data_IF_486432969890
#
_entry.id   IF_486432969890
#
_cell.length_a   1.000
_cell.length_b   1.000
_cell.length_c   1.000
_cell.angle_alpha   90.00
_cell.angle_beta   90.00
_cell.angle_gamma   90.00
#
_symmetry.space_group_name_H-M   'P 1'
#
loop_
_entity.id
_entity.type
_entity.pdbx_description
1 polymer ?
#
# COMPACT_ATOMS: atom_id res chain seq x y z
N UNK A 1 14.71 9.06 -42.07
CA UNK A 1 14.74 7.71 -42.14
C UNK A 1 14.42 6.88 -43.10
N UNK A 2 15.03 5.89 -44.10
CA UNK A 2 14.42 5.07 -45.70
C UNK A 2 13.61 4.16 -45.41
N UNK A 3 12.96 4.17 -45.74
CA UNK A 3 10.90 3.18 -45.37
C UNK A 3 11.35 1.98 -45.09
N UNK A 4 12.91 1.21 -45.22
CA UNK A 4 12.61 -0.29 -44.52
C UNK A 4 12.93 -0.03 -42.98
N UNK A 5 13.22 1.05 -42.08
CA UNK A 5 13.39 1.18 -41.06
C UNK A 5 11.82 1.36 -40.38
N UNK A 6 11.24 2.33 -41.03
CA UNK A 6 9.53 2.53 -40.88
C UNK A 6 9.19 1.17 -40.39
N UNK A 7 9.02 0.15 -40.91
CA UNK A 7 8.09 -0.85 -40.44
C UNK A 7 9.29 -2.08 -39.35
N UNK A 8 10.34 -1.89 -39.12
CA UNK A 8 10.77 -2.55 -37.57
C UNK A 8 9.94 -2.47 -36.44
N UNK A 9 10.05 -3.05 -35.61
CA UNK A 9 9.38 -3.29 -34.19
C UNK A 9 10.50 -1.43 -33.89
N UNK A 10 9.13 -0.86 -33.05
CA UNK A 10 10.10 0.17 -32.10
C UNK A 10 11.20 -0.05 -31.08
N UNK A 11 12.14 0.50 -30.74
CA UNK A 11 12.95 0.65 -29.90
C UNK A 11 12.29 0.53 -28.01
N UNK A 12 10.74 1.66 -27.87
CA UNK A 12 10.38 1.47 -26.84
C UNK A 12 9.54 0.02 -26.04
N UNK A 13 9.79 -0.98 -26.90
CA UNK A 13 9.49 -2.00 -26.92
C UNK A 13 7.63 -2.31 -26.60
N UNK A 14 7.07 -1.93 -27.38
CA UNK A 14 5.70 -1.69 -27.13
C UNK A 14 4.92 -2.92 -28.16
N UNK A 15 6.00 -3.37 -28.81
CA UNK A 15 5.32 -4.62 -29.73
C UNK A 15 5.00 -3.92 -30.77
N UNK A 16 4.79 -2.72 -31.03
CA UNK A 16 4.37 -1.71 -32.19
C UNK A 16 5.79 -1.65 -33.32
N UNK A 17 5.10 -1.02 -34.92
CA UNK A 17 6.19 -0.77 -35.77
C UNK A 17 6.31 0.65 -35.57
N UNK A 18 7.70 0.89 -35.60
CA UNK A 18 8.18 2.53 -35.30
C UNK A 18 7.50 3.32 -36.02
N UNK A 19 7.08 3.30 -37.06
CA UNK A 19 5.84 4.11 -37.54
C UNK A 19 4.63 4.72 -37.09
N UNK A 20 4.26 3.72 -36.51
CA UNK A 20 2.74 3.21 -35.73
C UNK A 20 3.89 3.62 -34.26
N UNK A 21 4.61 4.19 -33.49
CA UNK A 21 4.88 4.27 -32.54
C UNK A 21 5.64 5.78 -32.17
N UNK A 22 7.00 5.81 -32.95
CA UNK A 22 7.63 7.08 -31.79
C UNK A 22 8.54 7.37 -33.71
N UNK A 23 7.76 7.26 -34.74
CA UNK A 23 8.16 8.03 -35.80
C UNK A 23 7.93 9.78 -35.81
N UNK A 24 7.36 9.94 -35.29
CA UNK A 24 6.36 11.05 -35.12
C UNK A 24 6.43 12.00 -33.33
N UNK A 25 6.82 11.16 -32.76
CA UNK A 25 6.44 11.37 -31.24
C UNK A 25 6.86 12.98 -30.91
N UNK A 26 7.71 13.41 -31.26
CA UNK A 26 8.35 14.71 -31.11
C UNK A 26 7.27 15.95 -31.42
N UNK A 27 6.45 15.96 -32.20
CA UNK A 27 5.46 17.00 -33.13
C UNK A 27 3.84 16.44 -32.44
N UNK A 28 4.08 15.51 -31.94
CA UNK A 28 2.58 15.18 -30.94
C UNK A 28 2.10 16.04 -29.94
N UNK A 29 1.42 16.71 -29.53
CA UNK A 29 0.78 17.20 -28.43
C UNK A 29 1.38 16.50 -27.34
N UNK A 30 2.29 17.09 -26.24
CA UNK A 30 2.20 16.75 -25.05
C UNK A 30 0.69 16.16 -24.11
N UNK A 31 1.14 15.31 -23.17
CA UNK A 31 -0.33 15.19 -22.10
C UNK A 31 0.27 15.70 -21.35
N UNK A 32 -1.49 16.31 -21.18
CA UNK A 32 -2.18 17.60 -19.98
C UNK A 32 -1.80 16.37 -18.67
N UNK A 33 -1.89 17.82 -17.68
CA UNK A 33 -1.75 16.96 -15.90
C UNK A 33 -3.31 16.55 -15.88
N UNK A 34 -4.66 17.17 -16.92
CA UNK A 34 -5.59 16.28 -16.91
C UNK A 34 -5.55 14.77 -17.19
N UNK A 35 -4.53 15.00 -17.84
CA UNK A 35 -5.04 13.37 -18.70
C UNK A 35 -4.30 12.27 -17.55
N UNK A 36 -3.26 13.02 -16.89
CA UNK A 36 -2.68 11.78 -15.67
C UNK A 36 -3.39 11.74 -14.81
N UNK A 37 -4.55 12.87 -14.16
CA UNK A 37 -5.30 12.57 -13.14
C UNK A 37 -6.30 11.57 -13.70
N UNK A 38 -6.96 11.54 -15.50
CA UNK A 38 -8.23 10.44 -15.93
C UNK A 38 -7.39 9.04 -15.93
N UNK A 39 -6.11 8.64 -16.12
CA UNK A 39 -5.18 7.41 -15.92
C UNK A 39 -5.36 7.16 -14.70
N UNK A 40 -5.38 8.25 -13.64
CA UNK A 40 -4.94 7.68 -12.27
C UNK A 40 -6.67 7.01 -11.83
N UNK A 41 -7.55 7.88 -12.41
CA UNK A 41 -9.02 7.28 -11.94
C UNK A 41 -9.48 6.28 -12.51
N UNK A 42 -8.70 5.72 -14.03
CA UNK A 42 -9.07 4.51 -14.59
C UNK A 42 -7.99 3.34 -13.39
N UNK A 43 -7.00 3.34 -13.03
CA UNK A 43 -7.27 2.63 -11.84
C UNK A 43 -7.57 2.09 -10.67
N UNK A 44 -8.68 3.15 -10.39
CA UNK A 44 -9.69 3.18 -9.10
C UNK A 44 -11.04 2.83 -9.49
N UNK A 45 -11.18 2.66 -10.36
CA UNK A 45 -12.16 1.97 -11.61
C UNK A 45 -12.54 0.68 -11.99
N UNK A 46 -11.60 0.02 -12.01
CA UNK A 46 -11.80 -1.47 -12.17
C UNK A 46 -12.50 -2.23 -11.39
N UNK A 47 -13.58 -3.03 -11.77
CA UNK A 47 -14.68 -3.54 -11.24
C UNK A 47 -14.44 -4.97 -11.49
N UNK A 48 -14.12 -5.71 -10.33
CA UNK A 48 -13.26 -7.01 -9.90
C UNK A 48 -14.17 -7.37 -8.75
N UNK A 49 -14.35 -9.28 -8.50
CA UNK A 49 -14.69 -9.53 -7.05
C UNK A 49 -13.33 -10.82 -6.97
N UNK A 50 -12.78 -10.14 -5.82
CA UNK A 50 -11.38 -10.65 -5.58
C UNK A 50 -11.18 -11.97 -4.57
N UNK A 51 -12.89 -12.21 -4.40
CA UNK A 51 -13.19 -13.65 -3.72
C UNK A 51 -12.06 -14.40 -4.35
N UNK A 52 -12.30 -16.00 -3.74
CA UNK A 52 -11.64 -17.12 -3.91
C UNK A 52 -12.41 -17.54 -5.47
N UNK A 53 -11.65 -18.04 -6.48
CA UNK A 53 -12.11 -18.57 -7.66
C UNK A 53 -13.53 -19.83 -7.41
N UNK A 54 -12.85 -20.38 -6.60
CA UNK A 54 -14.00 -21.52 -5.55
C UNK A 54 -15.17 -21.40 -5.36
N UNK A 55 -15.34 -19.94 -4.85
CA UNK A 55 -16.48 -19.25 -4.70
C UNK A 55 -17.28 -18.10 -5.37
N UNK A 56 -16.54 -18.12 -6.37
CA UNK A 56 -16.91 -17.29 -7.62
C UNK A 56 -18.35 -17.11 -8.24
N UNK A 57 -18.81 -18.69 -7.91
CA UNK A 57 -19.92 -18.94 -8.32
C UNK A 57 -21.13 -18.08 -7.96
N UNK A 58 -20.73 -18.14 -6.65
CA UNK A 58 -21.66 -16.73 -5.75
C UNK A 58 -21.76 -15.71 -6.54
N UNK A 59 -21.13 -15.16 -6.44
CA UNK A 59 -21.00 -13.64 -7.21
C UNK A 59 -22.18 -12.74 -7.27
N UNK A 60 -22.39 -12.11 -6.48
CA UNK A 60 -23.64 -10.92 -7.32
C UNK A 60 -23.47 -9.74 -8.06
N UNK A 61 -24.24 -9.77 -9.22
CA UNK A 61 -23.54 -8.84 -10.13
C UNK A 61 -23.43 -7.56 -9.70
N UNK A 62 -23.66 -7.02 -8.52
CA UNK A 62 -23.05 -5.52 -8.28
C UNK A 62 -21.76 -5.87 -7.46
N UNK A 63 -20.90 -5.44 -8.00
CA UNK A 63 -19.22 -4.96 -7.47
C UNK A 63 -19.48 -3.35 -7.24
N UNK A 64 -19.18 -3.34 -5.38
CA UNK A 64 -19.76 -2.55 -5.22
C UNK A 64 -18.31 -1.39 -4.45
N UNK A 65 -18.51 -0.09 -3.93
CA UNK A 65 -17.45 0.10 -3.33
C UNK A 65 -16.90 -0.20 -2.07
N UNK A 66 -16.40 -1.25 -1.94
CA UNK A 66 -15.84 -2.03 -0.81
C UNK A 66 -14.57 -1.43 0.29
N UNK A 67 -14.79 -1.15 1.11
CA UNK A 67 -13.72 -0.56 2.36
C UNK A 67 -12.93 -1.28 3.05
N UNK A 68 -11.91 -1.03 2.29
CA UNK A 68 -10.30 -1.87 2.83
C UNK A 68 -9.98 -1.95 3.77
N UNK A 69 -10.64 -0.55 4.68
CA UNK A 69 -10.12 -0.36 5.95
C UNK A 69 -12.12 -0.13 6.48
N UNK A 70 -12.16 -0.80 7.48
CA UNK A 70 -13.86 -0.85 8.23
C UNK A 70 -14.46 0.51 7.94
N UNK A 71 -15.47 0.93 7.90
CA UNK A 71 -16.19 2.10 7.73
C UNK A 71 -16.05 2.69 9.31
N UNK A 72 -17.20 1.98 9.88
CA UNK A 72 -18.24 1.60 11.41
C UNK A 72 -17.10 1.41 12.12
N UNK A 73 -15.96 0.53 12.24
CA UNK A 73 -15.41 0.30 12.87
C UNK A 73 -13.77 1.55 13.18
N UNK A 74 -13.53 1.37 12.46
CA UNK A 74 -12.11 2.12 12.06
C UNK A 74 -12.31 3.93 11.99
N UNK A 75 -12.52 3.89 10.37
CA UNK A 75 -12.72 4.99 10.00
C UNK A 75 -13.30 6.41 10.37
N UNK A 76 -14.83 6.17 10.78
CA UNK A 76 -15.93 7.07 11.81
C UNK A 76 -15.17 6.97 13.17
N UNK A 77 -14.23 6.54 13.74
CA UNK A 77 -13.72 7.29 15.10
C UNK A 77 -12.79 8.10 15.23
N UNK A 78 -12.07 8.55 13.82
CA UNK A 78 -10.90 9.05 13.60
C UNK A 78 -11.54 10.24 12.39
N UNK A 79 -12.91 10.31 12.11
CA UNK A 79 -13.20 11.23 11.17
C UNK A 79 -13.96 12.42 12.19
N UNK A 80 -14.09 13.98 11.60
CA UNK A 80 -14.60 14.98 12.30
C UNK A 80 -15.85 14.52 12.34
N UNK A 81 -16.41 15.49 13.04
CA UNK A 81 -18.10 15.82 12.56
C UNK A 81 -19.31 15.87 11.52
N UNK A 82 -18.26 15.96 10.56
CA UNK A 82 -19.08 16.47 9.25
C UNK A 82 -17.88 14.70 8.37
N UNK A 83 -18.41 14.17 9.00
CA UNK A 83 -17.51 12.83 8.82
C UNK A 83 -16.27 12.72 7.30
N UNK A 84 -15.67 13.83 8.09
CA UNK A 84 -14.30 13.58 7.15
C UNK A 84 -12.89 12.99 7.47
N UNK A 85 -12.13 12.81 6.94
CA UNK A 85 -10.91 12.98 7.15
C UNK A 85 -9.64 13.65 6.70
N UNK A 86 -8.42 13.72 7.40
CA UNK A 86 -7.29 13.89 6.28
C UNK A 86 -6.69 12.66 5.97
N UNK A 87 -5.71 13.02 4.78
CA UNK A 87 -4.92 12.27 4.67
C UNK A 87 -3.71 12.99 3.34
N UNK A 88 -2.62 12.35 3.15
CA UNK A 88 -1.45 13.21 2.70
C UNK A 88 -1.86 12.47 0.74
N UNK A 89 -1.70 13.89 0.29
CA UNK A 89 -1.84 13.53 -1.91
C UNK A 89 -0.35 14.28 -2.38
N UNK A 90 0.44 13.31 -3.22
CA UNK A 90 1.49 13.61 -4.25
C UNK A 90 0.60 14.30 -5.22
N UNK A 91 1.16 16.12 -5.48
CA UNK A 91 0.77 16.23 -6.63
C UNK A 91 2.13 17.05 -7.48
N UNK A 92 1.91 17.12 -8.89
CA UNK A 92 3.05 17.40 -9.91
C UNK A 92 4.18 16.91 -9.49
N UNK A 93 4.04 15.11 -9.75
CA UNK A 93 5.38 14.18 -10.00
C UNK A 93 5.75 14.69 -11.25
N UNK A 94 6.75 16.23 -11.38
CA UNK A 94 7.02 15.84 -12.79
C UNK A 94 8.59 15.86 -12.49
N UNK A 95 8.68 14.32 -13.22
CA UNK A 95 9.73 13.39 -13.03
C UNK A 95 10.78 13.69 -13.82
N UNK A 96 11.01 14.62 -14.34
CA UNK A 96 11.99 15.60 -15.41
C UNK A 96 13.05 16.06 -14.60
N UNK A 97 12.12 16.61 -13.54
CA UNK A 97 13.28 18.14 -12.83
C UNK A 97 13.87 17.65 -11.72
N UNK A 98 13.34 16.45 -10.94
CA UNK A 98 13.56 15.82 -9.49
C UNK A 98 13.20 17.23 -8.40
N UNK A 99 12.14 17.47 -9.14
CA UNK A 99 11.65 18.61 -8.41
C UNK A 99 11.25 17.71 -6.54
N UNK A 100 11.52 18.15 -5.93
CA UNK A 100 10.92 17.58 -4.34
C UNK A 100 8.75 17.38 -4.80
N UNK A 101 8.66 16.51 -4.60
CA UNK A 101 7.16 16.13 -4.81
C UNK A 101 5.92 17.35 -3.82
N UNK A 102 4.91 17.75 -4.61
CA UNK A 102 4.50 18.72 -3.74
C UNK A 102 3.85 17.24 -3.17
N UNK A 103 3.44 17.34 -1.80
CA UNK A 103 2.40 16.93 -0.72
C UNK A 103 1.67 18.08 0.01
N UNK A 104 0.50 17.63 -0.21
CA UNK A 104 -0.62 18.41 -0.18
C UNK A 104 -1.65 17.79 1.00
N UNK A 105 -1.98 18.35 2.04
CA UNK A 105 -3.01 17.74 2.85
C UNK A 105 -4.49 17.90 1.86
N UNK A 106 -4.97 16.66 1.87
CA UNK A 106 -6.38 16.40 1.58
C UNK A 106 -7.44 15.90 2.19
N UNK A 107 -8.57 16.61 2.76
CA UNK A 107 -9.41 16.00 2.88
C UNK A 107 -10.50 15.57 2.21
N UNK A 108 -10.95 13.91 3.11
CA UNK A 108 -12.14 13.23 1.97
C UNK A 108 -13.07 12.39 3.36
N UNK A 109 -14.07 12.66 2.89
CA UNK A 109 -15.27 11.83 3.05
C UNK A 109 -15.24 10.51 3.63
N UNK A 110 -15.62 9.76 4.97
CA UNK A 110 -15.43 8.26 5.18
C UNK A 110 -16.03 7.85 3.78
N UNK A 111 -16.64 7.72 3.46
CA UNK A 111 -17.71 7.21 2.27
C UNK A 111 -16.50 6.86 0.87
N UNK A 112 -15.81 7.48 1.05
CA UNK A 112 -14.83 7.42 0.07
C UNK A 112 -13.50 7.35 0.53
N UNK A 113 -13.02 7.34 1.04
CA UNK A 113 -11.99 6.76 2.10
C UNK A 113 -11.66 5.44 2.24
N UNK A 114 -10.68 4.79 1.33
CA UNK A 114 -10.26 3.46 1.86
C UNK A 114 -11.61 2.48 0.53
N UNK A 115 -12.45 2.86 -0.15
CA UNK A 115 -13.13 2.48 -1.33
C UNK A 115 -12.62 2.26 -2.39
N UNK A 116 -12.65 0.90 -2.97
CA UNK A 116 -12.31 0.25 -4.22
C UNK A 116 -13.22 -0.84 -4.51
N UNK A 117 -13.32 -1.05 -6.00
CA UNK A 117 -14.03 -1.63 -6.81
C UNK A 117 -14.04 -3.21 -6.87
N UNK A 118 -13.28 -3.86 -5.84
CA UNK A 118 -12.53 -5.28 -5.39
C UNK A 118 -13.35 -6.25 -4.91
N UNK A 119 -14.61 -6.11 -4.45
CA UNK A 119 -15.60 -7.27 -4.15
C UNK A 119 -17.07 -6.93 -4.64
N UNK A 120 -17.85 -7.78 -4.74
CA UNK A 120 -19.31 -7.62 -4.86
C UNK A 120 -20.15 -8.07 -3.74
N UNK A 121 -21.43 -7.37 -3.65
CA UNK A 121 -21.79 -6.86 -2.54
C UNK A 121 -22.15 -8.29 -1.71
N UNK A 122 -22.21 -9.60 -2.15
CA UNK A 122 -22.44 -10.75 -1.27
C UNK A 122 -20.97 -11.33 -0.79
N UNK A 123 -19.96 -11.23 -0.81
CA UNK A 123 -18.73 -11.97 -0.86
C UNK A 123 -18.11 -10.77 -0.03
N UNK A 124 -18.62 -9.07 0.13
CA UNK A 124 -17.77 -8.32 0.79
C UNK A 124 -18.44 -7.96 2.20
N UNK A 125 -19.57 -8.91 2.75
CA UNK A 125 -20.73 -9.31 3.50
C UNK A 125 -20.17 -9.99 4.17
N UNK A 126 -19.86 -11.25 3.49
CA UNK A 126 -19.70 -12.76 3.44
C UNK A 126 -18.40 -12.94 4.15
N UNK A 127 -17.15 -12.56 3.77
CA UNK A 127 -16.03 -12.90 3.75
C UNK A 127 -15.57 -12.16 5.20
N UNK A 128 -15.99 -10.54 5.38
CA UNK A 128 -15.35 -10.17 6.43
C UNK A 128 -16.76 -9.70 7.69
N UNK A 129 -17.29 -10.37 7.56
CA UNK A 129 -18.60 -10.40 9.00
C UNK A 129 -17.81 -10.64 10.21
N UNK A 130 -16.53 -11.71 9.93
CA UNK A 130 -15.89 -11.72 11.54
C UNK A 130 -15.05 -10.63 11.85
N UNK A 131 -14.75 -9.47 10.64
CA UNK A 131 -14.66 -8.11 11.20
C UNK A 131 -15.32 -6.98 11.53
N UNK A 132 -16.50 -7.15 11.42
CA UNK A 132 -17.71 -6.34 10.94
C UNK A 132 -18.69 -6.40 12.11
N UNK A 133 -19.13 -7.40 12.55
CA UNK A 133 -19.89 -7.90 13.25
C UNK A 133 -19.51 -8.50 14.59
N UNK A 134 -18.48 -8.63 14.94
CA UNK A 134 -18.31 -9.44 16.26
C UNK A 134 -17.36 -8.76 16.61
N UNK A 135 -17.01 -8.68 18.05
CA UNK A 135 -15.93 -8.24 18.85
C UNK A 135 -14.43 -8.90 18.16
N UNK A 136 -13.30 -8.09 18.42
CA UNK A 136 -12.08 -8.72 17.96
C UNK A 136 -11.40 -9.03 19.12
N UNK A 137 -11.19 -10.70 18.94
CA UNK A 137 -10.99 -11.46 19.96
C UNK A 137 -8.99 -12.16 19.74
N UNK A 138 -8.53 -11.99 19.14
CA UNK A 138 -7.40 -12.71 18.30
C UNK A 138 -7.34 -13.52 17.81
N UNK A 139 -8.64 -13.71 17.44
CA UNK A 139 -9.26 -15.56 16.97
C UNK A 139 -8.66 -15.57 15.67
N UNK A 140 -7.40 -16.15 14.76
CA UNK A 140 -7.05 -16.29 13.79
C UNK A 140 -7.73 -16.05 12.99
N UNK A 141 -8.65 -16.37 12.51
CA UNK A 141 -9.74 -16.16 11.24
C UNK A 141 -9.45 -14.23 11.26
N UNK A 142 -10.09 -13.85 12.32
CA UNK A 142 -9.66 -12.15 12.58
C UNK A 142 -8.61 -11.86 11.69
N UNK A 143 -7.62 -12.23 12.22
CA UNK A 143 -6.21 -11.92 11.62
C UNK A 143 -5.98 -12.06 10.63
N UNK A 144 -6.20 -13.45 9.89
CA UNK A 144 -6.45 -13.91 8.84
C UNK A 144 -6.84 -12.66 7.80
N UNK A 145 -8.40 -12.73 7.91
CA UNK A 145 -9.02 -11.77 6.95
C UNK A 145 -8.95 -10.15 7.01
N UNK A 146 -7.96 -9.46 8.19
CA UNK A 146 -7.52 -8.44 7.76
C UNK A 146 -6.37 -8.05 7.26
N UNK A 147 -5.41 -9.19 7.10
CA UNK A 147 -4.34 -9.96 6.25
C UNK A 147 -4.80 -10.18 4.70
N UNK A 148 -6.03 -10.66 4.45
CA UNK A 148 -6.16 -10.95 3.29
C UNK A 148 -7.45 -9.94 2.66
N UNK A 149 -8.18 -8.89 3.41
CA UNK A 149 -8.23 -7.87 2.85
C UNK A 149 -7.32 -6.82 2.30
N UNK A 150 -6.45 -6.75 2.97
CA UNK A 150 -4.87 -6.15 2.46
C UNK A 150 -4.53 -6.19 1.38
N UNK A 151 -3.54 -7.48 0.90
CA UNK A 151 -4.08 -8.54 0.04
C UNK A 151 -4.59 -8.19 -1.13
N UNK A 152 -5.65 -8.64 -1.00
CA UNK A 152 -6.61 -8.35 -2.65
C UNK A 152 -6.23 -6.97 -2.79
N UNK A 153 -6.32 -5.69 -1.90
CA UNK A 153 -6.29 -4.09 -1.98
C UNK A 153 -5.03 -4.43 -2.91
N UNK A 154 -3.95 -4.80 -2.11
CA UNK A 154 -2.28 -4.61 -3.21
C UNK A 154 -2.40 -4.87 -4.28
N UNK A 155 -2.87 -6.43 -4.47
CA UNK A 155 -3.04 -7.13 -5.53
C UNK A 155 -3.80 -6.78 -6.65
N UNK A 156 -5.07 -5.98 -6.59
CA UNK A 156 -5.79 -4.92 -7.14
C UNK A 156 -5.19 -3.68 -7.81
N UNK A 157 -4.37 -2.80 -6.78
CA UNK A 157 -3.83 -1.92 -6.92
C UNK A 157 -2.88 -1.78 -8.13
N UNK A 158 -1.81 -3.03 -7.77
CA UNK A 158 -0.38 -3.44 -8.90
C UNK A 158 -1.40 -4.04 -10.05
N UNK A 159 -1.96 -4.66 -10.36
CA UNK A 159 -2.72 -4.60 -11.65
C UNK A 159 -3.50 -3.84 -11.95
N UNK A 160 -4.48 -2.90 -11.31
CA UNK A 160 -4.49 -1.66 -12.16
C UNK A 160 -4.13 -0.94 -12.86
N UNK A 161 -2.91 -0.66 -11.72
CA UNK A 161 -1.23 0.20 -12.55
C UNK A 161 -0.99 -0.44 -13.90
N UNK A 162 -0.48 -1.88 -13.72
CA UNK A 162 -0.28 -2.48 -15.20
C UNK A 162 -0.46 -2.30 -16.15
N UNK A 163 -2.66 -2.30 -16.35
CA UNK A 163 -3.16 -1.91 -16.85
C UNK A 163 -3.65 -0.65 -17.63
N UNK A 164 -2.66 0.22 -17.00
CA UNK A 164 -2.95 1.42 -17.61
C UNK A 164 -1.63 1.90 -18.10
N UNK A 165 -0.35 0.66 -18.61
CA UNK A 165 0.97 1.02 -18.54
C UNK A 165 1.09 1.45 -19.73
N UNK A 166 0.16 1.51 -20.51
CA UNK A 166 0.12 1.64 -22.24
C UNK A 166 -0.32 3.52 -21.96
N UNK A 167 -0.95 4.00 -21.66
CA UNK A 167 -1.58 5.14 -21.38
C UNK A 167 -0.64 6.12 -20.72
N UNK A 168 0.32 5.17 -19.50
CA UNK A 168 1.28 6.03 -19.22
C UNK A 168 3.06 6.16 -19.85
N UNK A 169 3.03 5.28 -20.54
CA UNK A 169 4.20 4.94 -21.60
C UNK A 169 3.90 6.37 -23.05
N UNK A 170 2.65 7.09 -22.67
CA UNK A 170 2.35 8.35 -23.82
C UNK A 170 3.02 9.55 -22.95
N UNK A 171 3.40 9.85 -21.86
CA UNK A 171 4.23 10.72 -20.97
C UNK A 171 5.24 11.52 -21.85
N UNK A 172 5.59 10.42 -23.01
CA UNK A 172 7.00 10.78 -23.84
C UNK A 172 6.33 11.64 -25.39
N UNK A 173 5.30 11.99 -25.16
CA UNK A 173 4.77 12.54 -26.26
C UNK A 173 5.19 14.26 -26.23
N UNK A 174 5.39 14.84 -27.31
CA UNK A 174 6.05 16.39 -27.75
C UNK A 174 6.91 16.37 -27.11
N UNK A 175 7.92 15.48 -26.91
CA UNK A 175 9.56 15.38 -26.09
C UNK A 175 10.45 15.05 -26.63
N UNK A 176 11.75 16.07 -26.95
CA UNK A 176 12.92 15.63 -27.32
C UNK A 176 12.91 13.95 -27.23
N UNK A 177 13.99 13.26 -28.31
CA UNK A 177 14.39 12.20 -28.54
C UNK A 177 15.15 11.31 -26.71
N UNK A 178 15.66 12.51 -26.56
CA UNK A 178 16.69 11.80 -24.90
C UNK A 178 15.29 12.09 -23.99
N UNK A 179 14.76 12.65 -23.74
CA UNK A 179 13.57 12.64 -22.58
C UNK A 179 12.65 11.33 -23.43
N UNK A 180 12.49 10.71 -24.38
CA UNK A 180 11.83 10.13 -25.07
C UNK A 180 12.07 8.36 -24.49
N UNK A 181 13.51 8.86 -24.62
CA UNK A 181 14.45 6.87 -24.14
C UNK A 181 14.24 7.07 -22.59
N UNK A 182 14.56 8.08 -21.75
CA UNK A 182 14.65 7.77 -20.57
C UNK A 182 12.95 7.31 -19.64
N UNK A 183 11.96 8.55 -20.46
CA UNK A 183 10.81 7.97 -19.91
C UNK A 183 10.27 7.11 -20.47
N UNK A 184 10.58 5.91 -21.18
CA UNK A 184 10.28 4.48 -22.15
C UNK A 184 11.15 3.53 -20.74
N UNK A 185 11.87 4.27 -20.87
CA UNK A 185 13.10 3.02 -19.89
C UNK A 185 12.81 3.06 -18.75
N UNK A 186 12.71 4.42 -17.73
CA UNK A 186 11.60 4.12 -16.67
C UNK A 186 10.28 3.78 -16.60
N UNK A 187 9.45 3.71 -17.54
CA UNK A 187 7.78 2.92 -17.61
C UNK A 187 8.35 1.80 -17.91
N UNK A 188 9.45 1.20 -18.64
CA UNK A 188 10.13 -0.21 -18.65
C UNK A 188 10.21 -0.88 -16.98
N UNK A 189 11.79 -0.64 -16.80
CA UNK A 189 12.22 -0.58 -15.61
C UNK A 189 10.89 -0.61 -14.53
N UNK A 190 9.96 0.35 -14.17
CA UNK A 190 8.81 -0.08 -13.36
C UNK A 190 7.57 -0.96 -13.74
N UNK A 191 7.29 -1.43 -14.75
CA UNK A 191 6.45 -2.26 -15.48
C UNK A 191 7.16 -3.75 -15.20
N UNK A 192 8.30 -3.94 -15.29
CA UNK A 192 8.94 -4.79 -14.97
C UNK A 192 9.30 -5.57 -13.44
N UNK A 193 9.42 -4.80 -12.50
CA UNK A 193 9.67 -4.46 -11.15
C UNK A 193 7.59 -4.84 -10.56
N UNK A 194 6.68 -4.01 -11.32
CA UNK A 194 5.58 -4.20 -10.90
C UNK A 194 4.93 -5.54 -11.17
N UNK A 195 5.72 -6.02 -12.57
CA UNK A 195 5.12 -7.66 -12.57
C UNK A 195 5.90 -9.04 -11.54
N UNK A 196 6.94 -8.52 -11.10
CA UNK A 196 7.87 -9.50 -10.02
C UNK A 196 6.67 -8.96 -8.58
N UNK A 197 6.32 -7.67 -8.27
CA UNK A 197 5.46 -8.50 -7.16
C UNK A 197 3.75 -8.60 -7.03
N UNK A 198 3.38 -8.26 -8.76
CA UNK A 198 2.26 -8.64 -8.64
C UNK A 198 2.25 -10.82 -8.81
N UNK A 199 3.43 -11.23 -9.92
CA UNK A 199 3.59 -12.80 -9.29
C UNK A 199 3.96 -13.42 -7.86
N UNK A 200 4.26 -12.47 -7.16
CA UNK A 200 4.19 -13.28 -5.45
C UNK A 200 3.07 -12.66 -5.27
N UNK A 201 2.52 -11.50 -4.95
CA UNK A 201 1.04 -11.22 -4.27
C UNK A 201 0.08 -12.57 -5.41
N UNK A 202 0.01 -12.79 -6.23
CA UNK A 202 -0.93 -14.20 -6.80
C UNK A 202 -0.16 -15.17 -6.37
N UNK A 203 1.07 -15.52 -5.73
CA UNK A 203 1.28 -16.66 -5.25
C UNK A 203 0.72 -16.88 -3.71
N UNK A 204 0.80 -15.55 -3.15
CA UNK A 204 0.18 -15.54 -1.83
C UNK A 204 -1.23 -15.31 -1.88
N UNK A 205 -1.78 -15.09 -2.51
CA UNK A 205 -3.21 -14.90 -2.99
C UNK A 205 -3.87 -16.33 -2.86
N UNK A 206 -3.19 -17.18 -3.69
CA UNK A 206 -3.67 -18.31 -3.85
C UNK A 206 -3.52 -19.57 -2.56
N UNK A 207 -2.39 -19.10 -2.01
CA UNK A 207 -1.93 -20.15 -0.88
C UNK A 207 -2.89 -19.39 0.70
N UNK A 208 -3.59 -18.23 0.79
CA UNK A 208 -4.57 -17.27 1.04
C UNK A 208 -6.44 -17.87 0.93
N UNK A 209 -6.84 -18.20 -0.52
CA UNK A 209 -7.54 -18.40 -1.23
C UNK A 209 -7.71 -20.35 -0.54
N UNK A 210 -6.88 -21.12 -0.38
CA UNK A 210 -6.88 -22.21 -0.34
C UNK A 210 -7.41 -22.56 0.82
N UNK A 211 -6.39 -21.51 1.72
CA UNK A 211 -6.79 -21.77 3.49
C UNK A 211 -8.18 -21.49 4.18
N UNK A 212 -8.39 -19.92 3.09
CA UNK A 212 -9.87 -19.25 3.60
C UNK A 212 -11.24 -20.40 3.08
N UNK A 213 -10.78 -21.06 2.11
CA UNK A 213 -11.95 -21.97 1.30
C UNK A 213 -11.96 -23.44 2.29
N UNK A 214 -10.72 -24.11 3.03
CA UNK A 214 -10.79 -24.67 3.81
C UNK A 214 -10.95 -24.63 4.83
N UNK A 215 -11.08 -23.72 5.73
CA UNK A 215 -11.51 -22.96 6.93
C UNK A 215 -9.90 -23.13 7.68
N UNK A 216 -8.89 -22.92 7.18
CA UNK A 216 -7.70 -23.20 8.08
C UNK A 216 -6.94 -21.94 8.33
N UNK A 217 -7.19 -21.77 9.65
CA UNK A 217 -6.88 -20.17 9.75
C UNK A 217 -5.34 -20.40 10.96
N UNK A 218 -5.10 -21.35 11.55
CA UNK A 218 -3.38 -22.06 12.38
C UNK A 218 -2.45 -21.24 11.69
N UNK A 219 -2.56 -20.48 9.85
CA UNK A 219 -1.27 -20.80 9.19
C UNK A 219 -0.93 -19.60 9.54
N UNK A 220 -1.37 -18.58 10.11
CA UNK A 220 -1.15 -16.83 10.26
C UNK A 220 -0.32 -16.59 11.27
N UNK A 221 1.30 -15.55 11.17
CA UNK A 221 1.60 -15.22 12.38
C UNK A 221 0.82 -13.51 12.12
N UNK A 222 1.27 -13.21 13.73
CA UNK A 222 0.71 -12.20 14.06
C UNK A 222 1.82 -11.44 15.35
N UNK A 223 1.75 -10.05 15.44
CA UNK A 223 2.57 -9.24 16.59
C UNK A 223 1.47 -8.00 16.74
N UNK A 224 1.02 -7.80 17.42
CA UNK A 224 -0.16 -6.93 17.72
C UNK A 224 0.55 -5.95 19.31
N UNK A 225 0.35 -4.79 19.02
CA UNK A 225 0.60 -3.50 20.25
C UNK A 225 -0.65 -3.29 20.48
N UNK A 226 -1.38 -3.15 21.84
CA UNK A 226 -2.41 -2.41 22.17
C UNK A 226 -2.32 -1.42 22.40
N UNK A 227 -2.51 0.23 22.52
CA UNK A 227 -2.94 1.79 23.18
C UNK A 227 -4.17 1.70 23.78
N UNK A 228 -3.94 2.77 24.80
CA UNK A 228 -4.98 3.14 25.97
C UNK A 228 -5.84 4.03 24.93
N UNK A 229 -6.13 3.78 23.78
CA UNK A 229 -6.49 5.15 22.92
C UNK A 229 -7.15 5.32 21.40
N UNK A 230 -8.01 6.07 21.15
CA UNK A 230 -7.67 5.75 19.79
C UNK A 230 -6.86 6.25 19.00
N UNK A 231 -6.51 5.53 18.19
CA UNK A 231 -4.95 5.97 17.17
C UNK A 231 -5.99 7.10 16.83
N UNK A 232 -4.49 8.62 16.39
CA UNK A 232 -4.81 9.46 15.64
C UNK A 232 -4.71 9.27 14.07
N UNK A 233 -4.06 8.13 14.06
CA UNK A 233 -4.30 7.57 12.34
C UNK A 233 -4.39 6.20 12.57
N UNK A 234 -4.94 6.10 10.97
CA UNK A 234 -5.39 4.42 10.48
C UNK A 234 -4.90 4.14 9.50
N UNK A 235 -4.40 2.62 9.07
CA UNK A 235 -3.88 2.95 7.85
C UNK A 235 -3.61 1.47 7.72
N UNK A 236 -3.65 0.76 6.31
CA UNK A 236 -3.33 -0.57 6.61
C UNK A 236 -2.87 -0.72 4.87
N UNK A 237 -1.77 -1.97 5.04
CA UNK A 237 -1.37 -2.36 3.50
C UNK A 237 -0.80 -4.03 3.93
N UNK A 238 -0.35 -4.46 1.87
CA UNK A 238 0.32 -5.51 2.00
C UNK A 238 2.09 -4.84 2.39
N UNK A 239 3.04 -5.09 2.68
CA UNK A 239 4.38 -4.57 2.63
C UNK A 239 5.68 -5.65 2.65
N UNK A 240 6.18 -5.38 1.78
CA UNK A 240 7.20 -6.32 1.97
C UNK A 240 8.96 -5.64 2.06
N UNK A 241 9.19 -6.51 3.26
CA UNK A 241 10.27 -5.78 4.32
C UNK A 241 11.45 -6.14 3.71
N UNK A 242 11.72 -4.72 3.19
CA UNK A 242 13.39 -4.44 2.49
C UNK A 242 14.57 -3.96 3.31
N UNK A 243 13.88 -3.63 4.60
CA UNK A 243 14.62 -2.70 5.98
C UNK A 243 14.07 -3.19 7.35
N UNK A 244 14.54 -3.44 8.37
CA UNK A 244 14.10 -3.45 9.53
C UNK A 244 14.43 -2.04 9.95
N UNK A 245 13.74 -2.06 11.19
CA UNK A 245 13.92 -0.86 12.17
C UNK A 245 15.59 -0.22 12.31
N UNK A 246 16.14 -0.76 12.00
CA UNK A 246 17.89 -0.67 12.40
C UNK A 246 18.61 -0.53 11.07
N UNK A 247 17.88 0.15 9.97
CA UNK A 247 18.22 -0.08 8.53
C UNK A 247 19.05 -1.08 7.98
N UNK A 248 18.86 -2.11 8.96
CA UNK A 248 19.63 -3.73 8.39
C UNK A 248 18.97 -4.07 7.17
N UNK A 249 19.64 -4.00 5.96
CA UNK A 249 18.93 -4.38 4.45
C UNK A 249 18.54 -5.82 4.62
N UNK A 250 17.29 -6.60 4.37
CA UNK A 250 16.53 -7.85 4.99
C UNK A 250 16.64 -8.21 3.65
N UNK A 251 16.13 -7.93 2.65
CA UNK A 251 15.93 -8.19 1.53
C UNK A 251 16.29 -7.89 -0.17
N UNK A 252 16.96 -8.26 -1.24
CA UNK A 252 17.62 -7.97 -2.17
C UNK A 252 16.75 -7.77 -3.16
N UNK A 253 16.00 -6.66 -3.31
CA UNK A 253 14.86 -6.67 -4.58
C UNK A 253 16.02 -6.97 -6.07
N UNK A 254 17.08 -7.04 -6.54
CA UNK A 254 17.46 -7.05 -7.53
C UNK A 254 17.43 -8.47 -7.82
N UNK A 255 17.61 -9.82 -7.09
CA UNK A 255 17.29 -11.29 -7.24
C UNK A 255 15.63 -11.47 -7.85
N UNK A 256 15.26 -10.94 -8.78
CA UNK A 256 14.06 -10.98 -8.95
C UNK A 256 13.06 -12.68 -9.15
N UNK A 257 14.26 -13.74 -8.99
CA UNK A 257 13.49 -15.11 -8.91
C UNK A 257 13.27 -15.25 -7.37
N UNK A 258 13.70 -14.53 -6.98
CA UNK A 258 13.19 -14.88 -4.83
C UNK A 258 11.89 -13.99 -5.03
N UNK A 259 11.25 -15.52 -4.05
CA UNK A 259 9.74 -14.42 -3.55
C UNK A 259 10.03 -14.27 -2.47
N UNK A 260 9.39 -12.96 -1.77
CA UNK A 260 9.17 -12.56 -0.51
C UNK A 260 8.03 -12.80 0.09
N UNK A 261 7.87 -12.94 1.58
CA UNK A 261 6.94 -13.35 2.42
C UNK A 261 6.13 -11.45 3.03
N UNK A 262 5.46 -10.92 2.58
CA UNK A 262 5.07 -9.51 2.42
C UNK A 262 4.79 -9.34 4.17
N UNK A 263 4.66 -8.65 4.97
CA UNK A 263 3.77 -8.24 6.00
C UNK A 263 2.53 -7.60 5.89
N UNK A 264 1.28 -8.14 6.27
CA UNK A 264 0.46 -7.02 6.00
C UNK A 264 0.25 -6.54 7.31
N UNK A 265 -0.03 -5.02 7.57
CA UNK A 265 -0.55 -4.63 8.76
C UNK A 265 -1.45 -3.10 8.57
N UNK A 266 -2.25 -3.59 9.97
CA UNK A 266 -3.37 -2.95 10.56
C UNK A 266 -3.69 -1.96 11.38
N UNK A 267 -3.97 -0.58 11.49
CA UNK A 267 -4.72 -0.45 12.62
C UNK A 267 -6.10 -0.15 13.05
N UNK A 268 -6.94 -1.00 14.00
CA UNK A 268 -7.92 -1.13 14.38
C UNK A 268 -8.68 -0.87 15.77
N UNK A 269 -9.77 -0.02 15.69
CA UNK A 269 -10.08 0.44 16.95
C UNK A 269 -11.09 -0.33 17.63
N UNK A 270 -11.03 -0.68 19.05
CA UNK A 270 -12.08 -1.66 19.36
C UNK A 270 -12.16 -0.83 20.72
N UNK A 271 -13.50 -0.31 21.22
CA UNK A 271 -14.24 0.67 21.79
C UNK A 271 -13.07 1.51 22.21
N UNK A 272 -12.74 2.01 23.22
CA UNK A 272 -11.88 2.87 23.40
C UNK A 272 -10.22 3.16 23.44
N UNK A 273 -9.79 1.96 23.18
CA UNK A 273 -8.54 1.27 22.76
C UNK A 273 -8.31 1.03 21.11
N UNK A 274 -7.02 0.81 20.81
CA UNK A 274 -6.32 0.66 19.19
C UNK A 274 -5.51 -0.50 19.47
N UNK A 275 -5.64 -1.39 18.26
CA UNK A 275 -4.27 -2.60 18.27
C UNK A 275 -3.73 -2.01 17.29
N UNK A 276 -2.38 -2.11 16.66
CA UNK A 276 -1.66 -2.03 16.00
C UNK A 276 -1.32 -3.81 15.58
N UNK A 277 -1.57 -3.71 14.41
CA UNK A 277 -1.22 -5.36 14.02
C UNK A 277 -0.55 -5.32 13.07
N UNK A 278 0.45 -6.96 12.99
CA UNK A 278 1.33 -7.08 11.94
C UNK A 278 1.05 -8.48 11.84
N UNK A 279 0.96 -9.03 10.28
CA UNK A 279 0.68 -10.32 10.39
C UNK A 279 1.01 -10.75 9.30
N UNK A 280 1.38 -12.21 8.87
CA UNK A 280 2.01 -12.64 7.20
C UNK A 280 1.79 -14.35 7.48
N UNK A 281 1.48 -14.76 6.79
CA UNK A 281 1.38 -16.04 6.42
C UNK A 281 2.49 -17.45 6.69
N UNK A 282 2.65 -17.78 7.53
CA UNK A 282 3.13 -18.89 8.45
C UNK A 282 4.07 -20.01 7.50
N UNK A 283 5.25 -20.35 7.12
CA UNK A 283 6.02 -20.75 6.27
C UNK A 283 5.74 -21.01 5.04
N UNK A 284 5.42 -19.64 4.42
CA UNK A 284 5.33 -19.04 3.43
C UNK A 284 6.78 -18.10 2.60
N UNK A 285 7.49 -19.07 1.99
CA UNK A 285 9.08 -18.58 1.24
C UNK A 285 9.63 -18.39 2.98
N UNK A 286 10.09 -17.38 2.59
CA UNK A 286 11.14 -16.91 4.14
C UNK A 286 10.89 -15.84 4.62
N UNK A 287 10.13 -16.64 5.58
CA UNK A 287 8.95 -15.39 7.17
C UNK A 287 10.46 -15.51 7.63
N UNK A 288 11.54 -15.60 7.68
CA UNK A 288 12.33 -14.78 8.22
C UNK A 288 12.66 -13.40 8.52
N UNK A 289 12.49 -12.83 7.16
CA UNK A 289 12.32 -11.46 6.82
C UNK A 289 11.20 -10.53 7.55
N UNK A 290 9.89 -11.43 7.71
CA UNK A 290 9.28 -10.47 8.64
C UNK A 290 9.75 -10.79 10.04
N UNK A 291 10.10 -11.98 10.60
CA UNK A 291 10.73 -11.95 12.28
C UNK A 291 11.65 -10.71 12.43
N UNK A 292 12.67 -10.79 11.64
CA UNK A 292 13.80 -9.84 11.72
C UNK A 292 13.28 -8.43 11.65
N UNK A 293 12.20 -8.13 10.81
CA UNK A 293 11.46 -6.68 10.66
C UNK A 293 10.83 -6.95 12.01
N UNK A 294 9.55 -7.06 12.83
CA UNK A 294 9.54 -7.34 13.81
C UNK A 294 10.27 -7.79 15.02
N UNK A 295 10.93 -8.45 15.32
CA UNK A 295 12.15 -8.06 15.86
C UNK A 295 12.61 -6.73 16.03
N UNK A 296 13.49 -6.25 15.38
CA UNK A 296 13.76 -4.84 15.35
C UNK A 296 12.77 -3.88 15.95
N UNK A 297 11.41 -3.86 15.46
CA UNK A 297 10.43 -2.78 16.13
C UNK A 297 10.24 -3.39 17.48
N UNK A 298 10.25 -4.79 18.47
CA UNK A 298 10.05 -5.22 19.65
C UNK A 298 11.37 -4.49 20.74
N UNK A 299 12.62 -4.17 19.93
CA UNK A 299 13.78 -4.16 20.39
C UNK A 299 13.49 -2.42 20.71
N UNK A 300 12.98 -1.94 20.16
CA UNK A 300 12.79 -0.26 20.50
C UNK A 300 11.79 0.02 21.78
N UNK A 301 12.49 0.81 22.80
CA UNK A 301 11.79 0.98 23.78
C UNK A 301 10.37 2.03 23.53
N UNK A 302 9.82 1.34 24.62
CA UNK A 302 7.94 1.90 24.79
C UNK A 302 7.82 3.14 24.55
N UNK A 303 8.78 4.00 24.76
CA UNK A 303 8.62 5.78 24.45
C UNK A 303 9.09 6.23 23.37
N UNK A 304 9.70 5.34 22.63
CA UNK A 304 9.85 5.49 21.30
C UNK A 304 8.92 4.92 20.39
N UNK A 305 8.51 3.77 20.71
CA UNK A 305 7.93 2.75 19.91
C UNK A 305 6.65 3.37 19.25
N UNK A 306 6.25 4.44 19.70
CA UNK A 306 4.81 4.48 18.61
C UNK A 306 5.24 5.49 17.65
N UNK A 307 6.13 6.48 17.84
CA UNK A 307 7.14 7.60 16.62
C UNK A 307 7.68 7.01 15.95
N UNK A 308 7.92 5.57 16.25
CA UNK A 308 8.77 4.82 15.08
C UNK A 308 7.64 3.82 14.04
N UNK A 309 6.53 3.31 14.75
CA UNK A 309 5.25 3.08 14.08
C UNK A 309 4.79 4.02 13.19
N UNK A 310 4.53 5.37 13.94
CA UNK A 310 3.86 6.46 13.46
C UNK A 310 4.98 7.02 11.62
N UNK A 311 6.40 7.02 12.31
CA UNK A 311 7.58 7.32 10.92
C UNK A 311 7.24 6.30 9.57
N UNK A 312 7.56 4.62 9.93
CA UNK A 312 7.41 3.81 9.13
C UNK A 312 5.69 3.60 8.80
N UNK A 313 4.97 3.78 9.30
CA UNK A 313 3.45 4.25 8.01
C UNK A 313 3.63 5.11 7.68
N UNK A 314 3.89 6.51 7.64
CA UNK A 314 4.05 8.01 6.69
C UNK A 314 4.54 7.42 6.21
N UNK A 315 6.03 7.04 6.08
CA UNK A 315 7.01 6.21 4.68
C UNK A 315 6.53 5.48 4.29
N UNK A 316 5.64 3.89 4.23
CA UNK A 316 5.34 2.77 4.05
C UNK A 316 3.89 2.86 3.46
N UNK A 317 3.06 3.36 3.77
CA UNK A 317 1.52 3.09 3.69
C UNK A 317 0.99 4.09 2.91
N UNK A 318 0.48 4.12 1.80
CA UNK A 318 -0.33 4.92 1.07
C UNK A 318 -1.74 4.93 1.54
N UNK A 319 -2.31 3.68 2.22
CA UNK A 319 -4.25 3.83 2.86
C UNK A 319 -4.42 4.47 3.63
N UNK A 320 -3.79 5.55 3.91
CA UNK A 320 -3.62 6.05 5.54
C UNK A 320 -4.09 7.16 5.30
N UNK A 321 -5.13 7.54 6.89
CA UNK A 321 -6.11 8.41 6.89
C UNK A 321 -5.56 9.07 8.46
N UNK A 322 -6.07 9.80 8.80
CA UNK A 322 -5.91 10.98 10.39
C UNK A 322 -6.38 11.68 10.73
N UNK A 323 -7.03 11.68 11.66
CA UNK A 323 -7.91 12.97 12.79
C UNK A 323 -7.18 14.22 11.87
N UNK A 324 -8.25 15.17 11.24
CA UNK A 324 -8.19 16.36 10.90
C UNK A 324 -7.64 17.61 12.34
N UNK A 325 -7.86 17.34 13.64
CA UNK A 325 -8.31 17.49 14.47
C UNK A 325 -6.40 17.66 15.22
N UNK A 326 -6.00 16.52 14.80
CA UNK A 326 -4.52 15.61 15.20
C UNK A 326 -3.75 16.71 14.49
N UNK A 327 -4.11 16.58 12.97
CA UNK A 327 -3.11 17.07 11.84
C UNK A 327 -3.06 18.38 12.23
N UNK A 328 -4.07 19.49 12.75
CA UNK A 328 -4.18 20.90 13.02
C UNK A 328 -3.19 21.64 14.11
N UNK A 329 -3.47 20.42 14.85
CA UNK A 329 -3.02 21.14 16.17
C UNK A 329 -1.12 20.62 16.36
N UNK A 330 -0.85 19.77 14.97
CA UNK A 330 0.72 19.71 14.82
C UNK A 330 1.41 20.72 14.59
N UNK A 331 2.56 21.46 15.26
CA UNK A 331 3.41 22.55 15.03
C UNK A 331 3.94 22.09 13.38
N UNK A 332 4.08 23.41 12.73
CA UNK A 332 5.04 23.36 11.31
C UNK A 332 5.94 22.21 10.83
N UNK A 333 6.84 22.26 12.05
CA UNK A 333 8.04 21.34 11.68
C UNK A 333 7.58 19.84 11.92
N UNK A 334 6.53 19.67 13.10
CA UNK A 334 6.03 18.22 13.29
C UNK A 334 5.24 18.05 11.70
N UNK A 335 4.29 18.71 10.74
CA UNK A 335 3.80 18.65 9.73
C UNK A 335 5.01 18.49 8.64
N UNK A 336 5.85 18.81 8.43
CA UNK A 336 7.05 18.69 7.61
C UNK A 336 7.77 17.82 7.67
N UNK A 337 7.74 17.11 8.87
CA UNK A 337 8.66 16.08 9.50
C UNK A 337 7.86 14.23 8.83
N UNK A 338 6.56 14.79 9.13
CA UNK A 338 5.58 13.75 8.65
C UNK A 338 5.29 14.08 6.94
N UNK A 339 5.09 15.64 5.89
CA UNK A 339 5.45 15.42 4.73
C UNK A 339 7.06 14.80 4.11
N UNK A 340 7.99 15.22 5.07
CA UNK A 340 9.12 14.42 4.65
C UNK A 340 9.25 12.83 4.28
N UNK A 341 8.79 12.29 5.14
CA UNK A 341 8.82 11.03 5.95
C UNK A 341 7.60 10.09 4.52
N UNK A 342 6.46 11.30 3.94
CA UNK A 342 5.38 10.36 3.05
C UNK A 342 6.12 10.78 1.98
N UNK A 343 6.84 11.38 1.72
CA UNK A 343 7.51 11.72 0.19
C UNK A 343 8.78 10.62 -0.24
N UNK A 344 9.53 10.11 0.99
CA UNK A 344 10.40 9.06 0.87
C UNK A 344 10.62 8.39 -0.22
N UNK A 345 9.55 6.93 -0.03
CA UNK A 345 9.56 6.40 -1.28
C UNK A 345 9.62 6.67 -2.80
N UNK A 346 9.33 7.80 -3.10
CA UNK A 346 8.98 8.51 -4.00
C UNK A 346 11.08 8.98 -4.96
N UNK A 347 11.59 8.70 -3.86
CA UNK A 347 12.74 9.47 -4.20
C UNK A 347 14.56 8.30 -4.04
N UNK A 348 13.64 7.18 -3.67
CA UNK A 348 14.30 5.79 -3.53
C UNK A 348 15.16 6.00 -2.07
N UNK A 349 14.71 7.00 -1.26
CA UNK A 349 15.58 7.36 -0.20
C UNK A 349 14.53 6.52 1.18
N UNK A 350 14.06 4.83 1.17
CA UNK A 350 13.42 4.89 1.89
C UNK A 350 14.61 4.67 3.35
N UNK A 351 14.27 5.23 4.38
CA UNK A 351 14.65 5.15 5.44
C UNK A 351 14.62 5.62 6.86
N UNK A 352 14.67 4.55 8.17
CA UNK A 352 13.43 4.81 9.24
C UNK A 352 14.79 5.13 10.57
N UNK A 353 14.94 6.70 9.93
CA UNK A 353 15.91 7.21 11.09
C UNK A 353 14.92 7.26 12.15
N UNK A 354 15.85 6.60 13.07
CA UNK A 354 15.43 6.51 14.81
C UNK A 354 15.85 7.65 15.66
N UNK A 355 16.65 9.03 15.37
CA UNK A 355 16.27 10.44 15.72
C UNK A 355 15.59 11.00 16.12
N UNK A 356 14.01 10.55 14.66
CA UNK A 356 13.01 11.09 15.19
C UNK A 356 11.85 10.03 15.74
N UNK A 357 12.23 9.39 16.34
CA UNK A 357 11.32 8.15 16.87
C UNK A 357 10.71 8.96 18.37
N UNK A 358 11.78 9.22 19.53
CA UNK A 358 10.97 10.37 20.08
C UNK A 358 10.47 11.58 20.27
N UNK A 359 10.70 12.01 18.98
CA UNK A 359 10.18 13.08 18.65
C UNK A 359 8.50 12.91 18.33
N UNK A 360 8.46 11.92 17.19
CA UNK A 360 7.48 11.38 16.86
C UNK A 360 6.58 10.21 17.89
N UNK A 361 6.88 9.96 18.61
CA UNK A 361 6.28 9.06 19.72
C UNK A 361 5.45 10.65 20.89
N UNK A 362 6.19 11.97 20.78
CA UNK A 362 5.35 13.56 21.69
C UNK A 362 4.70 13.77 20.63
N UNK A 363 4.06 13.17 19.17
CA UNK A 363 2.94 13.83 18.36
C UNK A 363 2.01 12.84 18.66
N UNK A 364 1.93 11.98 19.31
CA UNK A 364 0.97 11.19 19.72
C UNK A 364 0.41 10.70 20.96
N UNK A 365 -0.50 10.55 21.53
CA UNK A 365 -0.85 10.13 22.56
C UNK A 365 -0.97 8.84 23.21
N UNK A 366 -0.36 7.54 22.69
CA UNK A 366 -0.26 6.37 22.83
C UNK A 366 0.30 5.97 23.64
N UNK A 367 -0.41 5.49 25.10
CA UNK A 367 -0.03 4.31 25.85
C UNK A 367 -0.02 2.95 25.56
N UNK A 368 1.03 2.45 25.13
CA UNK A 368 1.18 1.07 25.13
C UNK A 368 0.95 0.14 26.59
N UNK A 369 -0.25 -0.43 26.26
CA UNK A 369 -0.87 -1.89 27.33
C UNK A 369 -0.38 -2.67 26.94
N UNK A 370 -0.28 -3.22 26.32
CA UNK A 370 -0.08 -4.77 26.28
C UNK A 370 0.85 -5.01 24.65
N UNK A 371 1.66 -5.81 24.19
CA UNK A 371 2.38 -7.22 23.08
C UNK A 371 1.69 -8.38 23.21
N UNK A 372 0.71 -8.69 22.03
CA UNK A 372 0.30 -9.87 22.19
C UNK A 372 0.41 -10.25 20.44
N UNK A 373 1.14 -11.56 20.82
CA UNK A 373 1.98 -12.48 19.37
C UNK A 373 1.87 -14.30 19.79
N UNK A 374 1.94 -14.68 18.64
CA UNK A 374 2.07 -16.10 18.38
C UNK A 374 3.49 -16.31 17.90
N UNK A 375 4.08 -15.56 18.00
CA UNK A 375 5.88 -15.81 17.91
C UNK A 375 6.50 -16.53 18.70
N UNK A 376 7.21 -17.22 18.47
CA UNK A 376 8.79 -17.50 19.15
C UNK A 376 10.15 -16.61 18.52
N UNK A 377 10.93 -15.87 19.79
CA UNK A 377 11.68 -15.10 19.37
C UNK A 377 12.74 -15.39 19.66
N UNK A 378 12.40 -16.85 20.39
CA UNK A 378 13.99 -17.47 20.86
C UNK A 378 15.33 -17.55 20.00
N UNK A 379 15.48 -17.02 18.34
CA UNK A 379 16.27 -17.44 17.67
C UNK A 379 16.96 -16.29 17.07
N UNK A 380 16.42 -14.61 17.16
CA UNK A 380 16.42 -13.50 16.46
C UNK A 380 16.47 -12.29 17.12
#
# INVERSE_FOLDING_TARGET
>A
MKGKDRNKLCWCGSGKKFKKCHIDRENQSPIRQSDFIEINKKVKNKKICMAPEEIKCDCSKKIIKAHTISKNCNLKSIADEKNNLATLKLSNLNIEKAENPICELSIIGINKASTYQIFCSKHDVELFSVLENKNFEFENIQIFMLAYRNLCYELYLKESILDTSKERRCFDRGKPIVEQLSIQAHFKFYDDALNVGIRDLKLLKEKFDSFLTNREFDCIRYYSIEISSISQFIGSCTWFPIVDFDNTKLADLENIEEIFNPISASIINIDNKSLIIFSWLKDFYNEQYCMKFISSLNKIPNDEKSGAILHWFFSSVENLYFQLSWWNNLKSEEKNILINFYKQPMLDRFKLDKSFYKKCSHMLNWNILNIKHNLNFINY
#
